data_IF_471122075404
#
_entry.id   IF_471122075404
#
_cell.length_a   1.000
_cell.length_b   1.000
_cell.length_c   1.000
_cell.angle_alpha   90.00
_cell.angle_beta   90.00
_cell.angle_gamma   90.00
#
_symmetry.space_group_name_H-M   'P 1'
#
loop_
_entity.id
_entity.type
_entity.pdbx_description
1 polymer ?
#
# COMPACT_ATOMS: atom_id res chain seq x y z
N UNK A 1 -9.65 33.95 -38.82
CA UNK A 1 -10.48 32.88 -37.66
C UNK A 1 -10.05 34.30 -36.41
N UNK A 2 -9.38 34.74 -36.35
CA UNK A 2 -8.47 35.07 -35.38
C UNK A 2 -9.31 36.42 -34.78
N UNK A 3 -9.72 37.21 -35.04
CA UNK A 3 -10.20 38.60 -34.83
C UNK A 3 -11.88 38.37 -34.71
N UNK A 4 -12.69 37.32 -34.71
CA UNK A 4 -14.44 37.54 -34.63
C UNK A 4 -14.45 37.26 -32.63
N UNK A 5 -14.18 36.28 -32.43
CA UNK A 5 -14.64 35.88 -31.11
C UNK A 5 -13.23 36.20 -30.00
N UNK A 6 -13.07 36.91 -28.69
CA UNK A 6 -12.12 36.48 -27.46
C UNK A 6 -12.33 35.83 -26.83
N UNK A 7 -11.89 34.74 -25.99
CA UNK A 7 -11.78 34.21 -25.07
C UNK A 7 -11.81 35.13 -23.57
N UNK A 8 -12.09 34.77 -22.52
CA UNK A 8 -11.66 36.05 -21.22
C UNK A 8 -11.59 35.09 -20.23
N UNK A 9 -10.71 34.40 -19.45
CA UNK A 9 -10.45 33.61 -18.33
C UNK A 9 -9.86 34.25 -17.14
N UNK A 10 -10.78 34.12 -16.25
CA UNK A 10 -10.36 34.74 -15.00
C UNK A 10 -9.98 33.52 -14.06
N UNK A 11 -8.81 33.69 -13.42
CA UNK A 11 -8.62 32.95 -12.11
C UNK A 11 -8.37 33.64 -11.15
N UNK A 12 -8.77 33.52 -9.96
CA UNK A 12 -9.16 34.67 -8.31
C UNK A 12 -7.42 33.67 -7.63
N UNK A 13 -7.79 34.52 -6.65
CA UNK A 13 -6.56 33.81 -5.65
C UNK A 13 -6.72 32.45 -4.73
N UNK A 14 -8.47 32.20 -4.73
CA UNK A 14 -8.74 31.20 -4.49
C UNK A 14 -8.99 29.78 -5.32
N UNK A 15 -8.24 30.09 -6.31
CA UNK A 15 -8.31 28.83 -7.43
C UNK A 15 -9.51 29.36 -8.19
N UNK A 16 -10.28 29.81 -7.87
CA UNK A 16 -11.90 29.92 -8.87
C UNK A 16 -11.68 30.31 -10.34
N UNK A 17 -11.90 29.79 -11.15
CA UNK A 17 -11.44 29.48 -12.61
C UNK A 17 -13.38 30.51 -13.10
N UNK A 18 -13.05 31.28 -13.41
CA UNK A 18 -14.37 31.94 -14.26
C UNK A 18 -13.85 32.44 -16.05
N UNK A 19 -14.97 32.41 -17.13
CA UNK A 19 -14.56 32.70 -18.09
C UNK A 19 -15.91 33.07 -18.85
N UNK A 20 -15.85 33.85 -20.03
CA UNK A 20 -16.68 33.76 -21.26
C UNK A 20 -16.03 34.23 -22.29
N UNK A 21 -16.86 33.77 -23.85
CA UNK A 21 -16.31 33.97 -24.86
C UNK A 21 -17.16 35.76 -25.69
N UNK A 22 -16.61 36.38 -25.87
CA UNK A 22 -17.37 37.97 -26.46
C UNK A 22 -16.66 38.05 -27.79
N UNK A 23 -17.57 38.36 -28.11
CA UNK A 23 -17.61 39.08 -30.22
C UNK A 23 -17.22 40.29 -29.98
N UNK A 24 -16.28 40.19 -30.87
CA UNK A 24 -15.39 41.25 -30.70
C UNK A 24 -16.13 42.54 -31.86
N UNK A 25 -17.01 41.80 -32.59
CA UNK A 25 -18.14 43.07 -33.46
C UNK A 25 -19.25 43.78 -32.72
N UNK A 26 -19.63 43.06 -31.48
CA UNK A 26 -20.67 43.24 -30.63
C UNK A 26 -19.99 43.67 -29.32
N UNK A 27 -18.89 43.05 -29.22
CA UNK A 27 -18.73 43.71 -27.58
C UNK A 27 -19.22 43.06 -26.79
N UNK A 28 -19.94 41.76 -27.19
CA UNK A 28 -21.14 41.28 -26.36
C UNK A 28 -20.88 39.69 -25.71
N UNK A 29 -21.59 39.13 -24.94
CA UNK A 29 -20.95 37.91 -24.51
C UNK A 29 -21.38 36.67 -25.75
N UNK A 30 -20.01 35.98 -26.35
CA UNK A 30 -21.19 35.14 -27.62
C UNK A 30 -21.93 33.99 -26.34
N UNK A 31 -23.29 33.88 -26.66
CA UNK A 31 -24.16 33.02 -25.66
C UNK A 31 -24.58 32.22 -26.44
N UNK A 32 -24.17 31.73 -27.68
CA UNK A 32 -23.97 29.97 -28.27
C UNK A 32 -22.96 29.26 -27.33
N UNK A 33 -22.34 29.54 -26.74
CA UNK A 33 -21.34 28.45 -25.74
C UNK A 33 -21.89 28.08 -24.40
N UNK A 34 -22.76 28.76 -24.34
CA UNK A 34 -24.19 27.89 -22.97
C UNK A 34 -24.95 27.16 -23.35
N UNK A 35 -25.75 27.43 -25.16
CA UNK A 35 -26.56 26.81 -25.91
C UNK A 35 -26.23 24.93 -25.46
N UNK A 36 -27.32 23.85 -25.32
CA UNK A 36 -27.08 22.35 -25.03
C UNK A 36 -26.98 22.09 -26.48
N UNK A 37 -27.84 22.68 -27.27
CA UNK A 37 -28.07 22.40 -28.91
C UNK A 37 -27.15 23.49 -29.51
N UNK A 38 -26.49 23.25 -30.47
CA UNK A 38 -25.04 24.53 -31.41
C UNK A 38 -25.12 24.10 -32.38
N UNK A 39 -25.19 24.89 -33.26
CA UNK A 39 -24.77 24.67 -34.40
C UNK A 39 -23.09 24.75 -35.01
N UNK A 40 -22.76 24.17 -36.31
CA UNK A 40 -21.31 23.80 -36.43
C UNK A 40 -20.34 24.32 -35.88
N UNK A 41 -20.77 25.97 -36.22
CA UNK A 41 -19.63 27.36 -35.93
C UNK A 41 -19.65 27.45 -34.14
N UNK A 42 -20.53 27.22 -33.73
CA UNK A 42 -20.78 27.23 -32.01
C UNK A 42 -20.12 26.23 -31.82
N UNK A 43 -19.93 25.28 -32.11
CA UNK A 43 -19.06 23.72 -31.60
C UNK A 43 -18.16 23.78 -32.17
N UNK A 44 -17.33 24.40 -32.53
CA UNK A 44 -15.91 24.65 -32.77
C UNK A 44 -15.44 25.36 -32.19
N UNK A 45 -16.27 26.74 -31.93
CA UNK A 45 -16.27 27.82 -30.34
C UNK A 45 -15.99 27.21 -29.47
N UNK A 46 -16.89 26.44 -29.22
CA UNK A 46 -16.81 25.62 -27.49
C UNK A 46 -15.52 24.44 -27.40
N UNK A 47 -15.46 23.73 -28.66
CA UNK A 47 -14.41 22.92 -28.98
C UNK A 47 -12.92 23.80 -28.36
N UNK A 48 -12.73 24.60 -28.75
CA UNK A 48 -11.50 26.15 -29.35
C UNK A 48 -11.49 26.57 -27.56
N UNK A 49 -12.45 26.82 -26.86
CA UNK A 49 -12.65 27.21 -25.48
C UNK A 49 -12.26 25.80 -24.35
N UNK A 50 -12.64 24.98 -24.61
CA UNK A 50 -12.53 23.50 -23.70
C UNK A 50 -11.23 23.50 -24.21
N UNK A 51 -10.47 23.14 -24.94
CA UNK A 51 -8.80 23.33 -25.47
C UNK A 51 -8.16 24.52 -24.86
N UNK A 52 -8.72 25.56 -24.87
CA UNK A 52 -7.68 27.02 -23.89
C UNK A 52 -8.38 26.64 -22.60
N UNK A 53 -8.78 26.13 -22.12
CA UNK A 53 -9.18 25.96 -20.54
C UNK A 53 -8.65 24.65 -20.04
N UNK A 54 -8.09 23.45 -21.02
CA UNK A 54 -7.54 22.27 -20.40
C UNK A 54 -6.08 23.12 -20.57
N UNK A 55 -5.30 23.96 -21.81
CA UNK A 55 -4.35 24.38 -21.74
C UNK A 55 -3.71 25.01 -20.53
N UNK A 56 -4.62 26.35 -19.91
CA UNK A 56 -4.52 26.66 -19.03
C UNK A 56 -4.19 25.57 -17.51
N UNK A 57 -5.29 24.99 -17.38
CA UNK A 57 -5.58 24.06 -16.43
C UNK A 57 -3.60 23.43 -16.56
N UNK A 58 -3.32 22.68 -17.85
CA UNK A 58 -1.96 22.10 -17.36
C UNK A 58 -1.01 23.14 -17.08
N UNK A 59 -1.42 24.42 -17.41
CA UNK A 59 0.06 25.31 -17.32
C UNK A 59 0.24 25.59 -15.86
N UNK A 60 -0.63 25.89 -15.45
CA UNK A 60 -1.68 26.89 -13.94
C UNK A 60 -1.97 26.61 -12.69
N UNK A 61 -2.13 25.09 -13.25
CA UNK A 61 -2.87 23.98 -12.14
C UNK A 61 -2.25 22.75 -11.61
N UNK A 62 -1.82 22.71 -10.61
CA UNK A 62 -0.95 21.36 -9.82
C UNK A 62 -2.51 19.99 -9.90
N UNK A 63 -2.83 19.15 -10.67
CA UNK A 63 -3.49 18.52 -10.35
C UNK A 63 -3.78 17.51 -8.91
N UNK A 64 -5.12 17.96 -8.28
CA UNK A 64 -5.15 17.02 -7.01
C UNK A 64 -6.14 16.20 -7.06
N UNK A 65 -5.30 14.94 -6.93
CA UNK A 65 -6.09 13.77 -6.74
C UNK A 65 -7.41 13.32 -6.18
N UNK A 66 -7.97 14.32 -5.37
CA UNK A 66 -8.80 14.09 -4.10
C UNK A 66 -9.59 15.72 -3.64
N UNK A 67 -10.66 15.52 -3.57
CA UNK A 67 -11.29 16.77 -3.48
C UNK A 67 -11.19 17.63 -2.37
N UNK A 68 -10.69 16.80 -1.06
CA UNK A 68 -10.27 17.23 0.20
C UNK A 68 -8.91 17.90 0.72
N UNK A 69 -9.08 19.42 1.36
CA UNK A 69 -7.55 19.48 1.27
C UNK A 69 -6.11 18.92 1.84
N UNK A 70 -6.98 18.17 3.53
CA UNK A 70 -6.11 17.51 3.96
C UNK A 70 -5.96 16.08 3.04
N UNK A 71 -6.68 15.34 2.24
CA UNK A 71 -6.27 14.22 2.09
C UNK A 71 -5.16 14.39 0.79
N UNK A 72 -4.94 15.65 0.05
CA UNK A 72 -4.41 15.92 -0.86
C UNK A 72 -2.60 16.07 -0.34
N UNK A 73 -2.53 16.68 0.79
CA UNK A 73 -1.64 16.82 1.60
C UNK A 73 -0.99 15.50 2.40
N UNK A 74 -1.83 14.59 2.78
CA UNK A 74 -1.63 13.20 3.28
C UNK A 74 -1.05 12.29 1.97
N UNK A 75 -1.74 12.31 0.96
CA UNK A 75 -1.35 12.15 -0.47
C UNK A 75 0.26 11.91 -0.65
N UNK A 76 0.54 13.49 -0.97
CA UNK A 76 1.90 14.06 -1.25
C UNK A 76 2.72 13.88 -0.25
N UNK A 77 2.51 14.09 1.47
CA UNK A 77 3.40 13.29 2.19
C UNK A 77 3.82 11.92 1.89
N UNK A 78 2.68 10.87 2.00
CA UNK A 78 3.02 9.43 1.55
C UNK A 78 3.47 9.18 0.00
N UNK A 79 3.33 10.12 -0.88
CA UNK A 79 4.61 10.07 -2.10
C UNK A 79 5.75 10.61 -1.78
N UNK A 80 6.07 11.37 -1.18
CA UNK A 80 7.74 12.39 -0.68
C UNK A 80 8.08 10.94 0.12
N UNK A 81 7.24 10.79 1.37
CA UNK A 81 8.14 9.83 2.11
C UNK A 81 7.97 7.87 2.10
N UNK A 82 7.14 7.63 1.13
CA UNK A 82 7.27 5.90 0.73
C UNK A 82 7.48 5.66 -0.64
N UNK A 83 7.35 7.29 -2.08
CA UNK A 83 7.07 7.20 -3.32
C UNK A 83 5.82 6.63 -3.27
N UNK A 84 4.82 5.74 -2.63
CA UNK A 84 3.38 5.41 -3.08
C UNK A 84 2.78 6.22 -3.35
N UNK A 85 2.05 5.65 -4.89
CA UNK A 85 1.07 6.62 -5.21
C UNK A 85 -0.76 5.86 -4.93
N UNK A 86 -1.27 7.20 -5.05
CA UNK A 86 -2.79 6.49 -5.01
C UNK A 86 -3.38 5.74 -6.06
N UNK A 87 -3.98 4.76 -6.17
CA UNK A 87 -4.36 3.92 -7.27
C UNK A 87 -5.68 3.98 -7.21
N UNK A 88 -6.04 4.39 -8.34
CA UNK A 88 -8.12 4.42 -8.90
C UNK A 88 -8.08 3.18 -9.26
N UNK A 89 -8.23 2.41 -8.14
CA UNK A 89 -8.59 0.74 -8.74
C UNK A 89 -9.99 0.51 -9.22
N UNK A 90 -11.43 0.85 -9.16
CA UNK A 90 -12.75 1.00 -8.39
C UNK A 90 -13.46 1.89 -9.66
N UNK A 91 -13.81 1.10 -10.91
CA UNK A 91 -13.76 1.81 -12.24
C UNK A 91 -15.63 2.53 -11.59
N UNK A 92 -16.76 1.79 -10.85
CA UNK A 92 -17.37 2.12 -10.59
C UNK A 92 -17.59 3.35 -9.13
N UNK A 93 -16.44 3.64 -8.87
CA UNK A 93 -15.91 4.24 -7.49
C UNK A 93 -14.62 4.86 -7.92
N UNK A 94 -15.20 6.12 -8.09
CA UNK A 94 -13.77 6.93 -8.99
C UNK A 94 -12.62 7.60 -7.80
N UNK A 95 -13.70 8.13 -6.77
CA UNK A 95 -13.32 8.85 -5.81
C UNK A 95 -12.31 8.46 -4.74
N UNK A 96 -12.38 6.64 -5.10
CA UNK A 96 -11.54 5.40 -4.15
C UNK A 96 -10.40 5.25 -4.69
N UNK A 97 -9.74 5.47 -3.44
CA UNK A 97 -8.11 5.25 -4.12
C UNK A 97 -7.36 4.15 -3.01
N UNK A 98 -6.19 3.47 -3.41
CA UNK A 98 -5.46 2.50 -2.42
C UNK A 98 -4.07 2.62 -2.32
N UNK A 99 -3.51 2.96 -1.22
CA UNK A 99 -2.30 2.75 -1.46
C UNK A 99 -1.65 1.47 -0.74
N UNK A 100 -0.85 0.86 -1.59
CA UNK A 100 -0.29 -0.33 -1.52
C UNK A 100 0.89 -0.73 -1.57
N UNK A 101 1.21 -1.52 -0.11
CA UNK A 101 3.06 -1.56 -0.02
C UNK A 101 3.26 -2.10 -1.23
N UNK A 102 4.34 -2.04 -2.16
CA UNK A 102 5.19 -2.38 -3.11
C UNK A 102 5.67 -3.88 -3.27
N UNK A 103 5.87 -4.20 -1.87
CA UNK A 103 6.42 -5.59 -1.90
C UNK A 103 5.75 -7.04 -1.68
N UNK A 104 4.52 -6.28 -0.79
CA UNK A 104 3.50 -7.60 -0.35
C UNK A 104 2.45 -7.21 -1.43
N UNK A 105 2.28 -6.00 -2.14
CA UNK A 105 1.19 -5.62 -2.82
C UNK A 105 -0.21 -5.69 -2.15
N UNK A 106 -0.08 -5.65 -0.92
CA UNK A 106 -1.51 -5.47 0.06
C UNK A 106 -1.56 -4.11 0.63
N UNK A 107 -2.70 -3.87 0.55
CA UNK A 107 -3.31 -2.17 1.11
C UNK A 107 -2.92 -1.79 1.93
N UNK A 108 -2.56 -0.69 2.71
CA UNK A 108 -2.50 -0.16 3.72
C UNK A 108 -2.88 1.16 4.04
N UNK A 109 -3.47 1.86 2.98
CA UNK A 109 -4.94 3.32 2.99
C UNK A 109 -5.64 2.46 1.78
N UNK A 110 -6.73 2.80 2.67
CA UNK A 110 -8.12 2.95 1.48
C UNK A 110 -9.01 4.35 1.91
N UNK A 111 -9.05 5.66 0.27
CA UNK A 111 -9.08 6.76 0.79
C UNK A 111 -11.04 6.39 -0.39
N UNK A 112 -12.04 7.24 0.54
CA UNK A 112 -13.39 7.10 0.05
C UNK A 112 -13.68 8.55 0.32
N UNK A 113 -14.68 8.83 -0.29
CA UNK A 113 -15.12 9.67 -0.39
C UNK A 113 -17.04 9.10 0.04
N UNK A 114 -17.43 8.97 1.08
CA UNK A 114 -18.63 8.31 1.82
C UNK A 114 -19.73 9.99 2.56
N UNK A 115 -20.72 9.31 2.41
CA UNK A 115 -21.80 9.69 3.36
C UNK A 115 -21.71 9.77 5.19
N UNK A 116 -22.09 10.99 5.68
CA UNK A 116 -21.96 10.68 7.14
C UNK A 116 -22.98 9.29 7.73
N UNK A 117 -24.26 9.23 7.13
CA UNK A 117 -25.11 8.09 7.03
C UNK A 117 -24.38 7.05 6.80
N UNK A 118 -23.66 6.69 5.73
CA UNK A 118 -23.39 5.41 5.44
C UNK A 118 -21.50 5.29 6.28
N UNK A 119 -21.05 6.29 7.08
CA UNK A 119 -20.33 6.02 7.85
C UNK A 119 -20.39 5.89 9.18
N UNK A 120 -21.44 6.49 10.01
CA UNK A 120 -21.92 6.26 11.26
C UNK A 120 -23.25 4.99 11.26
N UNK A 121 -23.52 4.66 9.78
CA UNK A 121 -24.61 3.38 9.52
C UNK A 121 -26.05 3.98 10.63
N UNK A 122 -25.82 5.33 10.64
CA UNK A 122 -27.15 6.00 10.96
C UNK A 122 -28.05 6.69 9.46
N UNK A 123 -29.32 6.25 9.73
CA UNK A 123 -30.11 6.89 8.49
C UNK A 123 -30.35 8.34 8.75
N UNK A 124 -30.39 8.50 9.64
CA UNK A 124 -30.86 10.09 10.40
C UNK A 124 -29.29 10.99 10.12
N UNK A 125 -28.38 10.63 9.94
CA UNK A 125 -27.31 11.18 9.60
C UNK A 125 -26.78 12.11 8.27
N UNK A 126 -26.20 12.84 7.99
CA UNK A 126 -26.56 14.21 6.71
C UNK A 126 -25.78 12.44 5.44
N UNK A 127 -26.47 13.10 4.25
CA UNK A 127 -25.87 12.59 3.43
C UNK A 127 -24.96 13.70 2.33
N UNK A 128 -24.43 15.03 3.65
CA UNK A 128 -22.94 15.28 2.72
C UNK A 128 -22.16 14.40 2.99
N UNK A 129 -20.99 14.39 1.94
CA UNK A 129 -19.93 13.71 1.67
C UNK A 129 -19.27 14.33 2.76
N UNK A 130 -18.02 13.43 3.29
CA UNK A 130 -16.63 13.24 4.02
C UNK A 130 -16.13 12.08 3.22
N UNK A 131 -14.55 13.13 3.39
CA UNK A 131 -13.45 11.96 2.78
C UNK A 131 -12.95 11.14 4.06
N UNK A 132 -12.51 9.69 3.74
CA UNK A 132 -11.81 9.22 4.94
C UNK A 132 -11.08 8.30 4.23
N UNK A 133 -10.63 7.68 5.42
CA UNK A 133 -9.30 6.79 5.04
C UNK A 133 -9.40 5.70 5.62
N UNK A 134 -9.37 4.20 5.62
CA UNK A 134 -9.47 3.20 6.39
C UNK A 134 -7.87 2.84 6.62
N UNK A 135 -7.44 2.65 7.25
CA UNK A 135 -6.23 2.19 7.64
C UNK A 135 -6.10 1.17 8.84
N UNK A 136 -4.86 -0.06 8.26
CA UNK A 136 -4.86 -1.44 9.12
C UNK A 136 -3.92 -0.68 10.73
N UNK A 137 -4.37 -2.04 11.35
CA UNK A 137 -4.01 -1.52 12.65
C UNK A 137 -4.11 -2.86 13.32
N UNK A 138 -3.30 -3.09 14.37
CA UNK A 138 -3.20 -4.16 14.88
C UNK A 138 -4.10 -4.53 15.79
N UNK A 139 -4.85 -5.64 16.13
CA UNK A 139 -6.04 -6.24 16.88
C UNK A 139 -6.27 -5.65 18.14
N UNK A 140 -5.33 -5.87 18.64
CA UNK A 140 -4.47 -5.15 20.07
C UNK A 140 -4.44 -3.67 20.53
N UNK A 141 -4.10 -3.11 19.40
CA UNK A 141 -4.17 -1.43 19.65
C UNK A 141 -5.63 -0.90 18.85
N UNK A 142 -6.49 -1.68 18.32
CA UNK A 142 -7.53 -1.08 17.91
C UNK A 142 -8.68 -0.07 18.75
N UNK A 143 -8.42 -1.03 19.47
CA UNK A 143 -9.61 -0.46 20.98
C UNK A 143 -8.91 0.94 21.77
N UNK A 144 -8.06 1.14 21.12
CA UNK A 144 -7.63 2.54 22.16
C UNK A 144 -7.69 3.43 20.74
N UNK A 145 -7.17 3.53 19.51
CA UNK A 145 -7.49 3.77 18.28
C UNK A 145 -8.76 4.31 18.19
N UNK A 146 -9.84 3.70 18.25
CA UNK A 146 -11.49 4.06 18.21
C UNK A 146 -11.70 4.80 19.77
N UNK A 147 -10.46 5.22 20.20
CA UNK A 147 -10.69 6.73 20.71
C UNK A 147 -10.72 7.66 20.46
N UNK A 148 -9.84 7.55 19.55
CA UNK A 148 -9.41 9.26 19.03
C UNK A 148 -10.79 9.39 18.53
N UNK A 149 -11.16 11.12 18.48
CA UNK A 149 -11.87 11.99 17.47
C UNK A 149 -11.81 11.38 16.17
N UNK A 150 -12.71 10.95 15.63
CA UNK A 150 -13.05 11.08 14.29
C UNK A 150 -12.35 10.13 13.35
N UNK A 151 -11.85 8.92 14.95
CA UNK A 151 -11.82 7.40 14.60
C UNK A 151 -12.98 6.26 14.18
N UNK A 152 -13.46 5.85 13.48
CA UNK A 152 -14.65 4.39 13.38
C UNK A 152 -14.10 3.31 13.16
N UNK A 153 -14.18 2.44 13.25
CA UNK A 153 -14.65 0.88 12.70
C UNK A 153 -14.28 1.21 11.23
N UNK A 154 -13.41 0.09 10.62
CA UNK A 154 -13.07 -0.06 8.98
C UNK A 154 -14.30 -0.11 8.54
N UNK A 155 -14.77 0.67 6.87
CA UNK A 155 -15.76 0.99 6.61
C UNK A 155 -16.04 -0.21 5.89
N UNK A 156 -15.51 -0.92 4.93
CA UNK A 156 -15.59 -1.74 4.21
C UNK A 156 -14.19 -2.48 4.30
N UNK A 157 -13.67 -2.82 5.11
CA UNK A 157 -12.68 -3.57 5.00
C UNK A 157 -12.55 -4.37 6.98
N UNK A 158 -11.96 -5.61 7.12
CA UNK A 158 -12.57 -6.18 8.03
C UNK A 158 -12.31 -5.23 9.33
N UNK A 159 -13.70 -5.30 9.89
CA UNK A 159 -13.16 -4.43 11.19
C UNK A 159 -12.36 -4.66 12.51
N UNK A 160 -11.83 -5.78 12.73
CA UNK A 160 -11.03 -6.43 13.57
C UNK A 160 -9.11 -5.67 13.39
N UNK A 161 -9.26 -5.73 11.96
CA UNK A 161 -7.92 -5.11 11.86
C UNK A 161 -7.80 -3.96 10.87
N UNK A 162 -8.73 -3.26 11.01
CA UNK A 162 -8.95 -2.01 10.26
C UNK A 162 -9.95 -0.59 10.95
N UNK A 163 -9.43 0.49 10.99
CA UNK A 163 -10.03 1.84 11.35
C UNK A 163 -10.35 2.52 10.10
N UNK A 164 -11.18 3.18 10.26
CA UNK A 164 -11.84 4.39 9.78
C UNK A 164 -11.23 5.86 9.99
N UNK A 165 -11.00 6.26 9.33
CA UNK A 165 -10.07 8.06 10.25
C UNK A 165 -10.52 9.10 8.36
N UNK A 166 -11.19 10.03 9.44
CA UNK A 166 -12.24 11.07 9.01
C UNK A 166 -10.19 11.77 8.60
N UNK A 167 -10.56 12.82 7.32
CA UNK A 167 -9.62 13.38 6.47
C UNK A 167 -10.35 14.96 5.78
N UNK A 168 -11.02 15.85 7.52
CA UNK A 168 -12.23 16.93 7.56
C UNK A 168 -11.20 17.72 8.52
N UNK A 169 -9.84 17.51 9.16
CA UNK A 169 -9.09 18.37 9.85
C UNK A 169 -9.49 17.94 11.57
N UNK A 170 -10.05 17.03 11.81
CA UNK A 170 -10.18 16.24 13.05
C UNK A 170 -9.23 15.95 13.61
N UNK A 171 -8.60 15.30 12.67
CA UNK A 171 -6.97 14.93 13.65
C UNK A 171 -6.04 15.55 12.97
N UNK A 172 -4.93 16.45 13.13
CA UNK A 172 -3.75 17.13 12.84
C UNK A 172 -2.81 16.58 11.51
N UNK A 173 -2.38 16.91 10.78
CA UNK A 173 -1.33 15.93 9.63
C UNK A 173 -0.53 14.89 10.51
N UNK A 174 0.12 15.26 11.44
CA UNK A 174 0.84 14.47 12.16
C UNK A 174 0.39 13.36 12.93
N UNK A 175 -0.65 13.49 13.54
CA UNK A 175 -1.71 12.10 13.43
C UNK A 175 -2.15 11.33 12.58
N UNK A 176 -2.35 11.87 11.34
CA UNK A 176 -2.60 10.78 10.43
C UNK A 176 -1.07 10.27 10.09
N UNK A 177 0.03 11.44 9.34
CA UNK A 177 1.02 10.96 9.47
C UNK A 177 1.37 9.93 9.86
N UNK A 178 1.40 9.24 11.58
CA UNK A 178 2.05 8.78 12.92
C UNK A 178 0.77 7.31 11.98
N UNK A 179 -0.38 7.48 12.06
CA UNK A 179 -1.35 6.74 11.60
C UNK A 179 -1.04 5.42 10.61
N UNK A 180 -0.84 6.13 9.44
CA UNK A 180 -0.33 5.95 8.33
C UNK A 180 0.74 4.79 8.13
N UNK A 181 2.02 5.52 8.80
CA UNK A 181 3.15 4.75 9.69
C UNK A 181 2.61 3.96 9.90
N UNK A 182 2.34 3.87 11.04
CA UNK A 182 1.68 2.16 11.82
C UNK A 182 0.97 1.57 10.70
N UNK A 183 0.10 1.65 9.79
CA UNK A 183 -0.83 1.34 9.36
C UNK A 183 0.54 0.38 8.26
N UNK A 184 1.50 1.42 7.22
CA UNK A 184 1.99 0.58 6.60
C UNK A 184 2.99 -0.42 7.26
N UNK A 185 3.49 -0.05 8.25
CA UNK A 185 4.25 -0.71 9.08
C UNK A 185 3.84 -2.25 9.58
N UNK A 186 2.55 -2.47 9.65
CA UNK A 186 1.73 -4.15 9.52
C UNK A 186 2.30 -4.64 8.55
N UNK A 187 2.71 -4.45 7.74
CA UNK A 187 3.00 -4.77 6.13
C UNK A 187 4.72 -5.32 5.96
N UNK A 188 5.35 -4.32 6.63
CA UNK A 188 6.70 -4.13 6.33
C UNK A 188 7.26 -4.98 7.56
N UNK A 189 6.85 -5.27 9.06
CA UNK A 189 7.34 -5.60 10.02
C UNK A 189 8.30 -7.11 9.45
N UNK A 190 9.57 -7.72 9.68
CA UNK A 190 9.91 -8.83 9.60
C UNK A 190 9.35 -9.61 9.76
N UNK A 191 9.17 -10.62 9.18
CA UNK A 191 8.39 -12.38 9.31
C UNK A 191 9.56 -13.19 9.96
N UNK A 192 9.25 -14.01 10.41
CA UNK A 192 9.63 -15.11 10.60
C UNK A 192 9.47 -16.54 9.79
N UNK A 193 10.62 -17.10 9.49
CA UNK A 193 10.27 -18.36 8.60
C UNK A 193 11.08 -19.11 9.07
N UNK A 194 10.24 -20.52 8.69
CA UNK A 194 10.83 -21.75 8.74
C UNK A 194 10.98 -22.80 7.55
N UNK A 195 12.21 -22.80 6.83
CA UNK A 195 12.66 -23.42 5.51
C UNK A 195 13.16 -25.29 5.62
N UNK A 196 12.52 -26.20 5.15
CA UNK A 196 13.47 -27.10 5.30
C UNK A 196 14.45 -27.25 4.29
N UNK A 197 15.53 -27.70 5.24
CA UNK A 197 17.04 -28.00 4.20
C UNK A 197 17.16 -29.70 4.27
N UNK A 198 17.43 -30.26 3.47
CA UNK A 198 17.40 -31.58 3.07
C UNK A 198 19.23 -32.05 3.20
N UNK A 199 19.68 -32.68 3.96
CA UNK A 199 21.12 -33.40 3.73
C UNK A 199 21.58 -34.01 2.49
N UNK A 200 20.26 -34.53 1.74
CA UNK A 200 20.63 -35.35 0.83
C UNK A 200 21.20 -34.31 -0.63
N UNK A 201 20.58 -33.49 -0.39
CA UNK A 201 20.84 -31.71 -1.45
C UNK A 201 21.53 -31.36 -1.84
N UNK A 202 21.90 -30.65 -0.51
CA UNK A 202 22.71 -29.91 -0.01
C UNK A 202 23.56 -30.30 1.21
N UNK A 203 25.02 -29.87 1.64
CA UNK A 203 25.47 -30.15 2.92
C UNK A 203 25.48 -29.04 3.92
N UNK A 204 24.58 -28.64 4.07
CA UNK A 204 23.75 -27.59 5.00
C UNK A 204 24.53 -27.42 6.45
N UNK A 205 25.05 -28.81 6.39
CA UNK A 205 26.19 -28.84 8.13
C UNK A 205 26.96 -28.14 8.00
N UNK A 206 27.73 -27.92 6.56
CA UNK A 206 28.67 -27.12 6.53
C UNK A 206 28.74 -25.93 5.68
N UNK A 207 27.78 -25.45 5.56
CA UNK A 207 27.13 -24.61 4.71
C UNK A 207 27.82 -22.97 5.22
N UNK A 208 27.79 -23.01 6.62
CA UNK A 208 28.69 -21.74 6.87
C UNK A 208 29.88 -21.97 7.70
N UNK A 209 30.81 -23.16 7.29
CA UNK A 209 32.29 -22.80 7.70
C UNK A 209 33.12 -21.99 7.24
N UNK A 210 33.17 -21.34 5.80
CA UNK A 210 33.86 -20.63 4.89
C UNK A 210 33.61 -19.37 5.42
N UNK A 211 31.70 -18.72 5.49
CA UNK A 211 31.20 -17.82 4.66
C UNK A 211 30.26 -17.35 5.72
N UNK A 212 29.64 -16.19 5.60
CA UNK A 212 27.91 -15.85 6.83
C UNK A 212 27.47 -15.85 5.80
N UNK A 213 27.28 -16.09 4.38
CA UNK A 213 26.17 -15.74 3.08
C UNK A 213 26.10 -17.21 2.81
N UNK A 214 24.90 -17.31 2.65
CA UNK A 214 23.98 -18.34 1.95
C UNK A 214 23.56 -18.22 0.88
N UNK A 215 23.32 -18.81 -0.25
CA UNK A 215 22.56 -18.52 -1.17
C UNK A 215 21.41 -19.62 -1.17
N UNK A 216 20.47 -19.47 -1.15
CA UNK A 216 19.49 -20.55 -0.75
C UNK A 216 17.49 -20.35 -1.79
N UNK A 217 17.40 -21.31 -2.05
CA UNK A 217 16.19 -21.83 -2.65
C UNK A 217 14.98 -20.49 -2.44
N UNK A 218 14.87 -19.10 -2.92
CA UNK A 218 13.28 -18.97 -2.39
C UNK A 218 12.05 -19.51 -3.16
N UNK A 219 11.36 -20.28 -2.07
CA UNK A 219 10.09 -20.68 -2.49
C UNK A 219 8.89 -20.31 -1.70
N UNK A 220 9.04 -18.98 -1.05
CA UNK A 220 8.18 -18.32 -0.44
C UNK A 220 8.22 -16.83 -0.81
N UNK A 221 7.37 -15.82 -0.57
CA UNK A 221 7.40 -14.50 -0.73
C UNK A 221 8.14 -14.04 0.78
N UNK A 222 9.24 -14.17 1.08
CA UNK A 222 10.10 -13.73 1.63
C UNK A 222 10.50 -12.15 1.34
N UNK A 223 10.92 -11.69 2.35
CA UNK A 223 11.71 -10.20 2.11
C UNK A 223 13.14 -10.39 2.84
N UNK A 224 13.59 -9.19 2.16
CA UNK A 224 14.60 -8.37 2.77
C UNK A 224 14.29 -7.95 4.70
N UNK A 225 15.13 -8.36 5.31
CA UNK A 225 14.81 -8.36 6.62
C UNK A 225 14.45 -9.57 7.24
N UNK A 226 13.50 -10.32 6.59
CA UNK A 226 12.80 -11.56 7.05
C UNK A 226 14.15 -11.93 7.80
N UNK A 227 13.59 -13.36 9.07
CA UNK A 227 14.27 -14.17 9.81
C UNK A 227 14.01 -15.38 9.10
N UNK A 228 14.93 -15.83 8.36
CA UNK A 228 14.56 -17.58 7.96
C UNK A 228 15.53 -18.56 9.24
N UNK A 229 14.69 -19.57 9.71
CA UNK A 229 15.20 -20.46 10.50
C UNK A 229 15.25 -21.84 9.20
N UNK A 230 16.42 -22.66 9.13
CA UNK A 230 16.64 -23.20 8.63
C UNK A 230 16.80 -24.36 9.32
N UNK A 231 15.35 -25.43 9.10
CA UNK A 231 15.26 -26.69 10.01
C UNK A 231 16.23 -27.67 9.28
N UNK A 232 16.69 -28.69 9.36
CA UNK A 232 17.91 -30.06 8.63
C UNK A 232 16.88 -31.00 8.80
N UNK A 233 16.64 -31.40 7.60
CA UNK A 233 15.91 -32.63 7.85
C UNK A 233 16.19 -34.01 8.36
N UNK A 234 16.19 -35.15 7.97
CA UNK A 234 16.70 -36.12 8.77
C UNK A 234 17.88 -36.50 8.12
N UNK A 235 19.47 -36.87 9.12
CA UNK A 235 18.61 -37.48 10.52
C UNK A 235 18.66 -36.75 11.50
N UNK A 236 19.32 -35.31 11.22
CA UNK A 236 19.37 -34.15 12.64
C UNK A 236 18.00 -33.84 12.46
N UNK A 237 16.44 -33.68 12.68
CA UNK A 237 15.72 -33.29 12.49
C UNK A 237 15.59 -32.10 13.90
N UNK A 238 16.20 -30.75 13.31
CA UNK A 238 16.41 -29.89 14.58
C UNK A 238 16.44 -28.78 13.67
N UNK A 239 16.07 -27.38 14.26
CA UNK A 239 16.45 -26.11 13.60
C UNK A 239 18.21 -25.70 14.10
N UNK A 240 18.76 -25.65 13.17
CA UNK A 240 20.72 -25.65 12.64
C UNK A 240 20.61 -23.84 12.56
N UNK A 241 20.25 -23.02 12.12
CA UNK A 241 20.63 -22.00 12.13
C UNK A 241 19.64 -21.19 11.71
N UNK A 242 19.73 -19.75 12.24
CA UNK A 242 19.15 -18.40 12.36
C UNK A 242 19.76 -17.58 11.61
N UNK A 243 18.59 -16.99 10.07
CA UNK A 243 19.42 -16.21 9.02
C UNK A 243 18.65 -14.93 9.08
N UNK A 244 19.50 -14.24 8.71
CA UNK A 244 18.29 -12.58 8.27
C UNK A 244 18.37 -12.97 6.71
N UNK A 245 17.30 -12.30 5.86
CA UNK A 245 17.44 -12.49 4.16
C UNK A 245 18.27 -11.03 4.38
N UNK A 246 18.71 -10.94 3.24
CA UNK A 246 19.99 -9.65 3.32
C UNK A 246 19.41 -9.47 1.36
N UNK A 247 18.92 -10.68 0.65
CA UNK A 247 18.67 -10.15 -1.24
C UNK A 247 17.90 -10.99 -0.90
N UNK A 248 16.98 -10.56 -1.57
CA UNK A 248 15.36 -11.88 -2.55
C UNK A 248 15.35 -11.59 -4.32
N UNK A 249 14.56 -12.58 -4.81
CA UNK A 249 13.76 -12.49 -5.54
C UNK A 249 15.32 -12.76 -7.19
N UNK A 250 16.29 -13.44 -6.65
CA UNK A 250 17.69 -13.41 -7.86
C UNK A 250 17.36 -14.29 -8.63
N UNK A 251 16.84 -13.72 -9.70
CA UNK A 251 17.39 -14.73 -10.94
C UNK A 251 18.33 -16.21 -10.87
N UNK A 252 17.29 -17.46 -11.06
CA UNK A 252 18.31 -18.24 -10.92
C UNK A 252 17.44 -19.61 -12.32
N UNK A 253 18.35 -19.85 -12.97
CA UNK A 253 17.68 -21.12 -13.73
C UNK A 253 18.79 -22.56 -13.33
N UNK A 254 18.66 -23.27 -12.82
CA UNK A 254 18.83 -24.45 -12.35
C UNK A 254 18.00 -25.32 -12.43
N UNK A 255 18.33 -26.30 -13.21
CA UNK A 255 17.24 -27.79 -13.43
C UNK A 255 17.81 -28.96 -12.97
N UNK A 256 18.35 -29.59 -12.31
CA UNK A 256 18.15 -31.03 -11.61
C UNK A 256 17.08 -31.93 -11.45
N UNK A 257 17.54 -33.04 -11.53
CA UNK A 257 16.89 -34.57 -11.59
C UNK A 257 15.81 -34.63 -10.81
N UNK A 258 15.54 -33.62 -9.74
CA UNK A 258 14.32 -33.63 -8.67
C UNK A 258 14.55 -32.22 -8.34
N UNK A 259 14.86 -31.21 -8.73
CA UNK A 259 14.80 -29.99 -8.10
C UNK A 259 14.52 -28.97 -9.15
N UNK A 260 13.75 -27.79 -9.54
CA UNK A 260 13.98 -26.91 -10.27
C UNK A 260 14.04 -25.21 -9.14
N UNK A 261 14.95 -24.33 -9.54
CA UNK A 261 15.29 -23.13 -8.84
C UNK A 261 15.11 -21.99 -9.63
N UNK A 262 13.92 -21.35 -9.78
CA UNK A 262 14.17 -20.12 -10.32
C UNK A 262 14.41 -19.18 -10.14
N UNK A 263 14.48 -19.16 -8.60
CA UNK A 263 14.90 -17.88 -7.66
C UNK A 263 15.15 -18.21 -6.88
N UNK A 264 16.55 -17.49 -6.08
CA UNK A 264 17.00 -17.55 -5.29
C UNK A 264 16.92 -16.28 -4.14
N UNK A 265 17.41 -16.82 -2.64
CA UNK A 265 17.82 -15.47 -1.51
C UNK A 265 19.17 -15.87 -1.56
N UNK A 266 19.74 -14.41 -1.12
CA UNK A 266 20.95 -14.60 0.18
C UNK A 266 20.42 -14.56 2.21
N UNK A 267 20.96 -15.66 2.20
CA UNK A 267 20.67 -15.23 3.70
C UNK A 267 22.23 -14.90 4.20
N UNK A 268 22.31 -14.03 5.42
CA UNK A 268 23.26 -13.76 6.29
C UNK A 268 23.28 -14.62 7.72
N UNK A 269 24.10 -15.50 7.97
CA UNK A 269 23.95 -16.15 9.06
C UNK A 269 23.94 -15.22 10.59
N UNK A 270 22.96 -15.20 11.77
CA UNK A 270 22.87 -14.62 12.60
C UNK A 270 23.08 -15.06 13.82
N UNK A 271 23.06 -16.71 13.87
CA UNK A 271 23.00 -17.61 15.23
C UNK A 271 22.96 -19.28 14.56
N UNK A 272 23.74 -19.87 15.18
CA UNK A 272 24.20 -21.08 15.11
C UNK A 272 23.65 -22.23 16.42
N UNK A 273 22.58 -23.02 16.26
CA UNK A 273 21.83 -23.90 17.27
C UNK A 273 22.50 -25.04 17.57
N UNK A 274 22.98 -25.61 18.86
CA UNK A 274 23.41 -27.29 18.88
C UNK A 274 21.37 -27.57 18.56
N UNK A 275 21.84 -28.86 17.63
CA UNK A 275 20.64 -29.75 17.02
C UNK A 275 20.07 -30.45 18.19
N UNK A 276 20.29 -30.51 19.49
CA UNK A 276 19.77 -30.84 20.74
C UNK A 276 18.39 -29.73 21.35
N UNK A 277 18.72 -28.39 21.06
CA UNK A 277 18.25 -27.23 21.40
C UNK A 277 16.66 -27.14 21.20
N UNK A 278 16.20 -27.43 19.65
CA UNK A 278 15.38 -27.53 19.13
C UNK A 278 14.97 -28.51 17.78
N UNK A 279 14.93 -29.85 18.43
CA UNK A 279 14.52 -30.82 17.51
C UNK A 279 13.15 -31.01 17.42
N UNK A 280 12.70 -31.70 16.29
CA UNK A 280 11.60 -32.10 15.99
C UNK A 280 10.57 -32.00 17.02
N UNK A 281 11.05 -32.78 17.80
CA UNK A 281 10.20 -33.25 19.23
C UNK A 281 9.29 -32.23 19.90
N UNK A 282 10.33 -31.12 20.10
CA UNK A 282 10.17 -29.55 20.79
C UNK A 282 9.15 -29.07 20.14
N UNK A 283 9.16 -28.48 18.74
CA UNK A 283 8.78 -27.92 17.68
C UNK A 283 7.39 -28.27 17.83
N UNK A 284 7.17 -30.04 17.64
CA UNK A 284 5.55 -30.42 17.63
C UNK A 284 4.73 -30.01 18.90
N UNK A 285 5.19 -29.84 20.62
CA UNK A 285 4.58 -28.87 21.40
C UNK A 285 4.17 -27.56 20.82
N UNK A 286 4.90 -27.17 19.88
CA UNK A 286 4.31 -25.52 19.89
C UNK A 286 3.63 -25.86 18.65
N UNK A 287 3.06 -26.47 17.71
CA UNK A 287 2.23 -26.66 16.65
C UNK A 287 2.90 -27.49 15.31
N UNK A 288 4.14 -27.74 15.94
CA UNK A 288 4.95 -27.98 14.09
C UNK A 288 4.86 -29.20 14.03
N UNK A 289 4.30 -29.90 13.52
CA UNK A 289 3.77 -31.72 13.44
C UNK A 289 4.91 -31.54 12.42
N UNK A 290 5.28 -31.30 11.27
CA UNK A 290 6.41 -31.34 10.18
C UNK A 290 6.93 -30.06 9.45
N UNK A 291 7.80 -30.08 8.45
CA UNK A 291 8.98 -28.92 7.99
C UNK A 291 8.65 -29.89 6.50
N UNK A 292 7.60 -30.11 5.11
CA UNK A 292 7.93 -30.37 4.30
C UNK A 292 7.70 -29.18 3.17
N UNK A 293 7.94 -27.85 4.00
CA UNK A 293 7.65 -26.54 3.30
C UNK A 293 8.05 -25.53 3.96
N UNK A 294 8.22 -24.36 3.46
CA UNK A 294 8.39 -23.10 3.84
C UNK A 294 6.98 -22.80 5.02
N UNK A 295 7.51 -22.09 5.74
CA UNK A 295 6.54 -21.80 6.81
C UNK A 295 6.57 -20.19 7.97
N UNK A 296 5.26 -19.80 8.75
CA UNK A 296 5.61 -18.94 9.45
C UNK A 296 5.64 -19.92 10.20
N UNK A 297 6.60 -19.26 12.35
CA UNK A 297 7.12 -20.31 13.26
C UNK A 297 5.33 -19.42 14.38
N UNK A 298 5.06 -20.85 14.74
CA UNK A 298 4.27 -19.71 16.26
C UNK A 298 4.46 -19.07 16.81
N UNK A 299 3.89 -18.01 17.63
CA UNK A 299 4.64 -16.95 18.22
C UNK A 299 5.20 -17.26 19.41
N UNK A 300 4.76 -18.44 20.07
CA UNK A 300 5.29 -19.05 21.39
C UNK A 300 6.82 -19.84 21.15
N UNK A 301 6.63 -20.36 20.31
CA UNK A 301 8.15 -20.80 19.43
C UNK A 301 9.28 -19.86 18.97
N UNK A 302 8.56 -18.40 18.60
CA UNK A 302 9.39 -17.55 18.31
C UNK A 302 10.05 -16.91 19.86
N UNK A 303 9.55 -16.41 20.74
CA UNK A 303 10.11 -16.59 21.73
C UNK A 303 11.30 -17.11 22.58
N UNK A 304 11.04 -18.62 22.52
CA UNK A 304 12.11 -19.44 22.89
C UNK A 304 13.34 -19.12 21.92
N UNK A 305 13.18 -19.31 20.76
CA UNK A 305 13.99 -18.94 19.53
C UNK A 305 15.18 -17.80 19.67
N UNK A 306 14.08 -16.51 19.92
CA UNK A 306 15.02 -15.57 20.67
C UNK A 306 15.84 -15.32 22.05
N UNK A 307 15.19 -16.20 22.70
CA UNK A 307 16.41 -16.37 24.34
C UNK A 307 17.92 -17.21 23.97
#
# INVERSE_FOLDING_TARGET
>A
MADVLRAVVRVDFTGHVSGNVIDNGTGEEYLPLRAVHCGPFAAQVKAGYIDLLGEIARRCFVPEPFHGAQTNRLSAWIQQEFHDQPEFVFKKLPDYAVFREPQSQKWYGLVMNISWAQLTGKTSASQDKVEVIDLRCPQEEQAALLQLDGAYPGYHLNKKNWICVLLDGTLTDEALHRLVLASRKTLTKPRSWLFPANPKYYDIMHAFADTDLLTWKQSARVRVGDTVFLYVSAPVKAIIYRCRVVKTDIPCDYRGANLKIDRVMQLQLEYRYDHTQFPLSLLRQYGVKSVQGPRHLPAALLEELDH
#
